data_IF_814501752282
#
_entry.id   IF_814501752282
#
_cell.length_a   1.000
_cell.length_b   1.000
_cell.length_c   1.000
_cell.angle_alpha   90.00
_cell.angle_beta   90.00
_cell.angle_gamma   90.00
#
_symmetry.space_group_name_H-M   'P 1'
#
loop_
_entity.id
_entity.type
_entity.pdbx_description
1 polymer ?
#
# COMPACT_ATOMS: atom_id res chain seq x y z
N UNK A 1 28.23 24.73 -12.43
CA UNK A 1 28.17 25.30 -13.39
C UNK A 1 26.84 25.31 -14.23
N UNK A 2 26.46 26.79 -14.66
CA UNK A 2 25.21 27.07 -14.72
C UNK A 2 25.53 26.76 -16.49
N UNK A 3 24.23 26.45 -16.89
CA UNK A 3 24.21 26.17 -18.69
C UNK A 3 22.58 26.88 -18.76
N UNK A 4 22.53 27.82 -19.33
CA UNK A 4 21.11 28.02 -20.51
C UNK A 4 21.64 27.46 -21.61
N UNK A 5 20.89 26.54 -22.52
CA UNK A 5 21.89 25.43 -23.49
C UNK A 5 20.16 24.94 -24.09
N UNK A 6 20.22 24.85 -25.28
CA UNK A 6 19.59 24.29 -25.90
C UNK A 6 19.54 22.68 -25.53
N UNK A 7 20.29 22.14 -25.49
CA UNK A 7 20.40 20.69 -24.47
C UNK A 7 21.55 20.54 -24.26
N UNK A 8 21.61 19.60 -23.26
CA UNK A 8 22.96 19.82 -22.31
C UNK A 8 23.72 17.70 -21.97
N UNK A 9 25.05 17.73 -22.33
CA UNK A 9 25.61 16.39 -21.69
C UNK A 9 26.68 16.80 -21.15
N UNK A 10 26.71 15.97 -20.19
CA UNK A 10 27.67 16.28 -19.19
C UNK A 10 28.22 15.17 -18.65
N UNK A 11 29.10 14.97 -19.04
CA UNK A 11 30.13 14.01 -18.29
C UNK A 11 31.33 14.22 -17.51
N UNK A 12 31.47 13.65 -16.10
CA UNK A 12 32.40 13.75 -15.23
C UNK A 12 32.97 12.64 -14.18
N UNK A 13 34.15 12.73 -13.61
CA UNK A 13 34.17 11.66 -12.73
C UNK A 13 34.20 12.37 -11.15
N UNK A 14 34.68 13.45 -11.45
CA UNK A 14 34.54 14.04 -9.90
C UNK A 14 34.05 15.45 -10.07
N UNK A 15 33.36 15.84 -8.80
CA UNK A 15 32.90 17.60 -8.38
C UNK A 15 31.41 17.54 -8.64
N UNK A 16 30.34 18.38 -8.30
CA UNK A 16 29.31 18.72 -8.46
C UNK A 16 28.96 19.43 -9.79
N UNK A 17 28.13 18.83 -10.54
CA UNK A 17 27.07 18.97 -11.24
C UNK A 17 25.74 20.00 -11.17
N UNK A 18 26.00 21.67 -11.50
CA UNK A 18 24.60 21.91 -11.49
C UNK A 18 24.21 22.55 -12.99
N UNK A 19 23.14 22.11 -13.49
CA UNK A 19 22.35 22.52 -14.53
C UNK A 19 20.82 23.34 -14.51
N UNK A 20 20.71 24.14 -15.22
CA UNK A 20 19.39 25.01 -15.15
C UNK A 20 19.56 25.51 -16.35
N UNK A 21 18.09 25.70 -16.53
CA UNK A 21 17.32 26.06 -17.78
C UNK A 21 17.56 25.33 -19.27
N UNK A 22 17.51 24.14 -19.10
CA UNK A 22 18.18 23.41 -20.14
C UNK A 22 16.42 23.23 -20.92
N UNK A 23 16.77 24.18 -22.29
CA UNK A 23 15.63 23.86 -22.95
C UNK A 23 14.68 22.67 -23.46
N UNK A 24 16.17 21.81 -24.13
CA UNK A 24 15.74 20.07 -24.31
C UNK A 24 15.85 19.19 -23.71
N UNK A 25 17.23 18.70 -23.91
CA UNK A 25 16.88 17.12 -23.21
C UNK A 25 18.59 17.63 -22.57
N UNK A 26 18.40 17.37 -21.00
CA UNK A 26 19.44 16.88 -19.71
C UNK A 26 20.47 15.33 -20.48
N UNK A 27 21.54 15.16 -20.55
CA UNK A 27 22.25 13.74 -19.99
C UNK A 27 23.68 14.22 -19.13
N UNK A 28 23.42 14.04 -18.09
CA UNK A 28 24.53 13.18 -17.34
C UNK A 28 25.06 12.30 -16.99
N UNK A 29 26.28 12.18 -16.76
CA UNK A 29 26.81 10.78 -16.18
C UNK A 29 27.59 11.12 -15.31
N UNK A 30 27.70 11.23 -14.22
CA UNK A 30 28.95 11.91 -13.06
C UNK A 30 29.01 10.45 -11.89
N UNK A 31 30.51 10.29 -11.25
CA UNK A 31 30.60 8.88 -10.87
C UNK A 31 30.71 9.59 -9.36
N UNK A 32 31.13 10.86 -8.93
CA UNK A 32 31.76 11.50 -7.47
C UNK A 32 31.13 13.09 -7.11
N UNK A 33 29.82 13.14 -7.27
CA UNK A 33 29.63 14.62 -6.85
C UNK A 33 28.04 14.23 -6.67
N UNK A 34 27.82 15.68 -6.23
CA UNK A 34 26.23 16.20 -6.09
C UNK A 34 25.79 16.52 -7.59
N UNK A 35 24.55 15.99 -8.35
CA UNK A 35 24.26 16.51 -9.39
C UNK A 35 22.79 17.53 -8.76
N UNK A 36 22.32 18.50 -9.18
CA UNK A 36 21.31 19.53 -9.03
C UNK A 36 21.03 19.87 -10.47
N UNK A 37 19.80 20.00 -10.89
CA UNK A 37 19.29 20.07 -12.22
C UNK A 37 17.98 20.57 -11.90
N UNK A 38 17.36 21.66 -12.56
CA UNK A 38 16.44 22.51 -12.80
C UNK A 38 16.05 23.19 -13.92
N UNK A 39 14.43 23.39 -14.30
CA UNK A 39 13.95 23.97 -15.46
C UNK A 39 14.30 23.32 -16.38
N UNK A 40 14.06 21.81 -16.43
CA UNK A 40 14.41 21.06 -17.80
C UNK A 40 13.39 21.37 -18.83
N UNK A 41 13.03 21.40 -19.70
CA UNK A 41 12.23 21.79 -20.75
C UNK A 41 12.26 19.92 -21.62
N UNK A 42 12.90 19.25 -21.97
CA UNK A 42 13.00 18.08 -22.46
C UNK A 42 13.27 17.14 -21.14
N UNK A 43 13.81 15.56 -21.78
CA UNK A 43 13.59 14.63 -21.08
C UNK A 43 15.03 14.87 -19.85
N UNK A 44 15.12 14.28 -19.10
CA UNK A 44 16.48 13.88 -17.88
C UNK A 44 17.01 12.68 -18.30
N UNK A 45 18.16 12.42 -18.44
CA UNK A 45 18.57 11.12 -18.06
C UNK A 45 19.92 11.35 -17.18
N UNK A 46 19.65 10.81 -16.24
CA UNK A 46 21.34 10.92 -15.66
C UNK A 46 21.96 9.79 -14.52
N UNK A 47 22.63 9.23 -14.75
CA UNK A 47 23.70 8.23 -13.96
C UNK A 47 24.62 8.82 -12.86
N UNK A 48 24.40 8.52 -11.46
CA UNK A 48 25.38 8.82 -10.82
C UNK A 48 25.96 7.91 -9.59
N UNK A 49 26.81 7.94 -9.66
CA UNK A 49 27.07 6.87 -8.67
C UNK A 49 26.90 7.15 -6.88
N UNK A 50 27.94 8.34 -7.09
CA UNK A 50 28.03 8.88 -5.58
C UNK A 50 27.57 9.96 -5.14
N UNK A 51 27.35 10.60 -4.53
CA UNK A 51 26.54 11.67 -3.85
C UNK A 51 24.88 12.02 -4.28
N UNK A 52 24.06 13.44 -3.43
CA UNK A 52 23.05 13.40 -3.90
C UNK A 52 22.80 14.28 -5.29
N UNK A 53 21.62 13.45 -5.51
CA UNK A 53 20.87 13.82 -6.59
C UNK A 53 19.91 14.69 -6.48
N UNK A 54 19.44 15.93 -7.02
CA UNK A 54 18.26 17.13 -6.78
C UNK A 54 18.15 17.32 -7.55
N UNK A 55 16.64 17.44 -8.43
CA UNK A 55 15.93 18.11 -8.79
C UNK A 55 14.73 18.46 -9.16
N UNK A 56 14.09 19.60 -10.33
CA UNK A 56 12.29 20.19 -10.05
C UNK A 56 12.84 20.70 -11.31
N UNK A 57 11.05 20.51 -11.49
CA UNK A 57 10.48 21.50 -13.13
C UNK A 57 11.31 20.69 -14.12
N UNK A 58 11.01 19.60 -14.24
CA UNK A 58 11.54 18.68 -15.18
C UNK A 58 9.65 18.50 -16.58
N UNK A 59 10.14 18.54 -17.52
CA UNK A 59 8.85 18.50 -18.84
C UNK A 59 8.83 17.49 -19.23
N UNK A 60 9.76 16.56 -19.57
CA UNK A 60 10.03 15.44 -20.03
C UNK A 60 9.72 14.20 -19.09
N UNK A 61 10.46 13.16 -19.91
CA UNK A 61 10.52 11.72 -19.06
C UNK A 61 12.00 11.90 -17.92
N UNK A 62 12.01 11.69 -16.77
CA UNK A 62 13.17 11.32 -16.00
C UNK A 62 13.39 10.08 -15.49
N UNK A 63 14.78 9.73 -15.92
CA UNK A 63 15.52 8.54 -15.81
C UNK A 63 16.48 8.60 -14.87
N UNK A 64 16.85 8.21 -13.87
CA UNK A 64 17.63 8.30 -13.02
C UNK A 64 18.21 7.19 -12.35
N UNK A 65 19.46 6.90 -12.41
CA UNK A 65 20.00 5.52 -11.83
C UNK A 65 21.51 6.18 -11.01
N UNK A 66 21.12 5.76 -9.72
CA UNK A 66 21.98 6.31 -8.72
C UNK A 66 22.90 4.96 -8.16
N UNK A 67 23.78 4.89 -7.28
CA UNK A 67 23.71 3.44 -6.45
C UNK A 67 23.97 4.14 -5.31
N UNK A 68 24.52 5.12 -4.80
CA UNK A 68 24.87 5.80 -3.07
C UNK A 68 24.03 6.54 -3.18
N UNK A 69 22.92 7.14 -3.64
CA UNK A 69 22.79 8.49 -3.62
C UNK A 69 21.37 9.19 -3.07
N UNK A 70 20.75 10.10 -1.98
CA UNK A 70 20.05 10.87 -1.59
C UNK A 70 19.21 11.25 -3.45
N UNK A 71 18.29 10.75 -3.62
CA UNK A 71 16.94 11.42 -4.34
C UNK A 71 16.45 12.13 -3.95
N UNK A 72 16.48 13.45 -4.54
CA UNK A 72 15.05 13.89 -4.51
C UNK A 72 14.81 15.46 -5.35
N UNK A 73 13.55 15.04 -5.41
CA UNK A 73 12.52 15.75 -6.86
C UNK A 73 11.25 16.23 -6.54
N UNK A 74 10.80 16.75 -6.98
CA UNK A 74 9.88 17.43 -7.19
C UNK A 74 9.40 18.17 -8.69
N UNK A 75 7.77 18.05 -8.82
CA UNK A 75 7.40 19.25 -10.25
C UNK A 75 7.75 18.39 -11.58
N UNK A 76 7.50 17.05 -11.72
CA UNK A 76 8.07 16.29 -13.08
C UNK A 76 6.70 16.12 -13.49
N UNK A 77 6.51 16.80 -15.08
CA UNK A 77 5.23 16.94 -15.48
C UNK A 77 5.10 15.79 -16.96
N UNK A 78 5.99 15.29 -17.03
CA UNK A 78 6.57 14.37 -18.42
C UNK A 78 5.82 12.55 -18.09
N UNK A 79 5.93 12.11 -18.58
CA UNK A 79 5.02 10.95 -19.05
C UNK A 79 5.10 9.77 -18.07
N UNK A 80 6.44 9.99 -17.64
CA UNK A 80 7.12 8.56 -16.73
C UNK A 80 8.40 9.43 -16.18
N UNK A 81 8.51 8.90 -15.06
CA UNK A 81 9.53 8.83 -13.60
C UNK A 81 9.81 7.51 -13.58
N UNK A 82 11.89 7.37 -14.10
CA UNK A 82 11.79 6.45 -13.41
C UNK A 82 13.45 6.25 -12.48
N UNK A 83 13.35 5.81 -11.30
CA UNK A 83 14.12 6.29 -10.58
C UNK A 83 14.82 4.58 -10.05
N UNK A 84 15.95 4.30 -10.14
CA UNK A 84 16.83 3.38 -8.97
C UNK A 84 18.09 3.33 -8.34
N UNK A 85 18.03 3.25 -7.17
CA UNK A 85 19.11 3.12 -6.49
C UNK A 85 19.28 2.21 -5.48
N UNK A 86 20.78 2.31 -5.05
CA UNK A 86 21.00 0.98 -4.16
C UNK A 86 20.94 1.13 -2.50
N UNK A 87 21.45 2.43 -2.37
CA UNK A 87 21.42 2.30 -0.59
C UNK A 87 20.46 3.86 -0.42
N UNK A 88 20.79 4.79 -1.04
CA UNK A 88 19.77 5.98 -0.70
C UNK A 88 18.25 6.14 -0.54
N UNK A 89 18.06 7.20 0.21
CA UNK A 89 16.35 7.13 0.24
C UNK A 89 16.45 8.52 -1.35
N UNK A 90 15.16 7.90 -1.68
CA UNK A 90 14.04 8.32 -2.33
C UNK A 90 12.90 9.15 -2.28
N UNK A 91 12.99 10.00 -2.46
CA UNK A 91 11.66 11.74 -1.98
C UNK A 91 11.43 12.20 -2.95
N UNK A 92 9.92 12.15 -3.56
CA UNK A 92 9.49 12.49 -4.55
C UNK A 92 7.78 13.24 -4.19
N UNK A 93 8.00 14.27 -4.77
CA UNK A 93 6.55 15.19 -4.56
C UNK A 93 6.11 15.64 -6.41
N UNK A 94 4.86 16.02 -6.13
CA UNK A 94 4.34 16.47 -7.70
C UNK A 94 4.25 15.72 -8.84
N UNK A 95 4.50 14.42 -9.06
CA UNK A 95 4.53 13.50 -9.93
C UNK A 95 3.70 13.42 -11.16
N UNK A 96 3.42 14.10 -12.04
CA UNK A 96 2.31 13.89 -13.07
C UNK A 96 2.31 12.44 -13.84
N UNK A 97 3.32 12.47 -14.49
CA UNK A 97 3.46 10.96 -15.03
C UNK A 97 3.41 9.55 -14.33
N UNK A 98 3.47 8.44 -14.99
CA UNK A 98 3.82 7.30 -14.41
C UNK A 98 4.75 7.24 -13.63
N UNK A 99 5.48 6.87 -12.46
CA UNK A 99 6.05 6.39 -11.31
C UNK A 99 6.79 5.09 -11.09
N UNK A 100 8.06 4.79 -11.63
CA UNK A 100 8.40 3.11 -10.66
C UNK A 100 9.62 3.74 -10.43
N UNK A 101 9.68 3.86 -9.02
CA UNK A 101 10.89 3.78 -7.89
C UNK A 101 11.49 3.42 -7.13
N UNK A 102 12.49 2.22 -6.96
CA UNK A 102 13.30 1.02 -6.56
C UNK A 102 14.83 1.38 -5.93
N UNK A 103 14.66 1.30 -5.06
CA UNK A 103 15.93 1.53 -3.86
C UNK A 103 16.46 -0.35 -3.22
N UNK A 104 17.54 -0.78 -2.93
CA UNK A 104 17.63 -1.50 -1.87
C UNK A 104 17.49 -1.61 -0.59
N UNK A 105 17.86 -0.49 -0.22
CA UNK A 105 18.45 -0.16 1.34
C UNK A 105 18.08 1.33 2.03
N UNK A 106 17.28 2.05 0.68
CA UNK A 106 16.66 3.29 1.38
C UNK A 106 14.61 3.44 1.76
N UNK A 107 14.69 4.23 2.49
CA UNK A 107 13.74 4.84 2.32
C UNK A 107 13.18 5.31 1.17
N UNK A 108 11.33 5.01 0.69
CA UNK A 108 11.01 5.61 -0.65
C UNK A 108 9.52 6.30 0.17
N UNK A 109 9.54 7.72 -0.26
CA UNK A 109 8.94 8.43 -0.06
C UNK A 109 8.21 9.41 -0.95
N UNK A 110 6.89 9.81 -1.48
CA UNK A 110 6.37 9.81 -2.75
C UNK A 110 4.88 10.20 -2.04
N UNK A 111 4.71 11.77 -2.41
CA UNK A 111 3.74 12.93 -2.11
C UNK A 111 3.50 12.99 -3.70
N UNK A 112 1.85 13.34 -3.93
CA UNK A 112 1.33 13.46 -4.83
C UNK A 112 1.53 13.21 -6.00
N UNK A 113 1.54 11.61 -6.08
CA UNK A 113 1.77 11.77 -7.51
C UNK A 113 0.25 10.87 -8.54
N UNK A 114 -0.05 11.59 -9.66
CA UNK A 114 -1.23 11.51 -10.52
C UNK A 114 -1.35 10.16 -11.62
N UNK A 115 -0.19 9.63 -11.48
CA UNK A 115 0.04 8.43 -12.91
C UNK A 115 -0.04 7.42 -11.62
N UNK A 116 0.50 6.23 -12.18
CA UNK A 116 0.20 4.75 -11.56
C UNK A 116 1.44 4.42 -10.95
N UNK A 117 1.52 4.03 -9.76
CA UNK A 117 2.89 4.02 -9.18
C UNK A 117 2.75 2.92 -8.70
N UNK A 118 4.02 2.44 -8.80
CA UNK A 118 5.47 1.24 -8.44
C UNK A 118 6.35 1.92 -7.74
N UNK A 119 6.48 1.33 -6.24
CA UNK A 119 7.40 1.45 -5.29
C UNK A 119 7.98 0.19 -4.91
N UNK A 120 9.20 -0.08 -5.22
CA UNK A 120 10.21 -0.95 -4.43
C UNK A 120 11.12 -0.91 -3.11
N UNK A 121 11.43 -1.15 -2.24
CA UNK A 121 12.34 -1.70 -1.35
C UNK A 121 12.98 -2.78 -0.94
N UNK A 122 13.64 -3.61 -0.59
CA UNK A 122 14.11 -4.44 -0.38
C UNK A 122 13.82 -4.63 1.79
N UNK A 123 14.86 -3.57 2.07
CA UNK A 123 14.83 -3.04 3.53
C UNK A 123 13.85 -1.73 3.99
N UNK A 124 14.18 -0.81 3.05
CA UNK A 124 13.66 0.64 3.85
C UNK A 124 11.47 0.66 3.53
N UNK A 125 11.54 1.44 3.85
CA UNK A 125 10.04 1.71 4.68
C UNK A 125 9.54 2.60 3.05
N UNK A 126 8.20 1.77 2.80
CA UNK A 126 7.84 2.78 1.61
C UNK A 126 6.52 3.90 2.59
N UNK A 127 6.80 4.66 2.19
CA UNK A 127 5.29 5.55 2.79
C UNK A 127 5.06 6.53 1.35
N UNK A 128 3.65 6.49 1.26
CA UNK A 128 3.39 7.17 -0.53
C UNK A 128 1.45 8.03 0.39
N UNK A 129 1.30 9.29 -0.49
CA UNK A 129 0.08 10.05 0.08
C UNK A 129 -0.28 10.21 -1.49
N UNK A 130 -1.46 10.92 -1.42
CA UNK A 130 -2.27 11.69 -2.16
C UNK A 130 -1.90 10.77 -3.77
N UNK A 131 -2.52 10.11 -4.46
CA UNK A 131 -2.46 9.16 -5.48
C UNK A 131 -4.23 8.50 -5.68
N UNK A 132 -4.52 9.77 -6.85
CA UNK A 132 -5.58 9.46 -7.29
C UNK A 132 -6.01 8.15 -7.83
N UNK A 133 -4.60 7.39 -9.10
CA UNK A 133 -4.84 6.41 -9.75
C UNK A 133 -4.57 5.01 -8.81
N UNK A 134 -3.71 4.44 -7.90
CA UNK A 134 -3.33 3.21 -7.02
C UNK A 134 -2.04 3.23 -7.35
N UNK A 135 -1.66 2.18 -6.46
CA UNK A 135 -0.31 1.98 -5.86
C UNK A 135 -0.05 0.38 -6.10
N UNK A 136 1.03 0.17 -6.57
CA UNK A 136 1.70 -1.00 -6.00
C UNK A 136 2.93 -0.87 -5.23
N UNK A 137 2.97 -0.91 -4.05
CA UNK A 137 4.17 -0.83 -3.01
C UNK A 137 4.48 -2.42 -2.43
N UNK A 138 6.03 -2.51 -2.50
CA UNK A 138 6.69 -3.95 -2.28
C UNK A 138 8.10 -3.58 -1.35
N UNK A 139 7.79 -3.91 0.31
CA UNK A 139 9.06 -4.25 0.68
C UNK A 139 9.53 -5.40 0.84
N UNK A 140 10.66 -5.63 1.22
CA UNK A 140 10.84 -6.60 2.12
C UNK A 140 10.62 -6.82 3.65
N UNK A 141 11.54 -6.03 3.88
CA UNK A 141 11.63 -6.05 5.51
C UNK A 141 10.98 -4.49 6.23
N UNK A 142 10.62 -3.49 5.25
CA UNK A 142 10.46 -2.22 5.95
C UNK A 142 8.92 -2.52 5.98
N UNK A 143 8.60 -1.42 6.91
CA UNK A 143 6.56 -0.38 6.46
C UNK A 143 6.55 -0.29 5.39
N UNK A 144 4.83 -0.12 5.49
CA UNK A 144 4.30 0.32 4.09
C UNK A 144 3.23 1.48 4.86
N UNK A 145 3.39 2.46 4.57
CA UNK A 145 1.98 3.54 4.67
C UNK A 145 1.94 4.22 3.81
N UNK A 146 0.63 4.34 3.48
CA UNK A 146 -0.29 4.91 1.99
C UNK A 146 -1.59 5.09 2.59
N UNK A 147 -1.79 6.58 2.21
CA UNK A 147 -2.60 7.46 2.74
C UNK A 147 -3.56 8.01 1.34
N UNK A 148 -4.74 8.44 1.39
CA UNK A 148 -5.17 9.26 0.49
C UNK A 148 -5.02 8.18 -0.80
N UNK A 149 -5.08 7.07 -1.20
CA UNK A 149 -5.14 6.24 -2.12
C UNK A 149 -6.38 5.96 -2.76
N UNK A 150 -7.11 7.17 -4.40
CA UNK A 150 -8.00 6.92 -4.71
C UNK A 150 -8.22 5.66 -5.43
N UNK A 151 -7.35 5.10 -6.26
CA UNK A 151 -7.70 3.77 -6.87
C UNK A 151 -7.17 2.13 -6.18
N UNK A 152 -7.47 1.12 -7.29
CA UNK A 152 -6.86 -0.05 -6.47
C UNK A 152 -5.30 0.17 -5.65
N UNK A 153 -5.25 -0.59 -4.62
CA UNK A 153 -3.89 -0.60 -3.82
C UNK A 153 -3.48 -1.82 -3.39
N UNK A 154 -2.20 -2.52 -3.72
CA UNK A 154 -1.40 -3.34 -3.65
C UNK A 154 -0.41 -3.17 -2.58
N UNK A 155 0.04 -3.36 -1.52
CA UNK A 155 0.95 -3.68 -0.41
C UNK A 155 1.22 -4.78 0.02
N UNK A 156 2.56 -5.37 -0.52
CA UNK A 156 3.75 -6.68 0.27
C UNK A 156 4.90 -6.58 0.83
N UNK A 157 4.91 -6.62 2.18
CA UNK A 157 5.76 -6.71 2.83
C UNK A 157 5.95 -8.05 3.50
N UNK A 158 7.27 -8.61 3.90
CA UNK A 158 7.35 -10.33 5.24
C UNK A 158 7.65 -9.73 6.05
N UNK A 159 7.95 -8.19 7.01
CA UNK A 159 8.72 -8.57 8.38
C UNK A 159 8.08 -7.16 9.07
N UNK A 160 7.69 -5.80 7.69
CA UNK A 160 6.77 -5.08 8.09
C UNK A 160 5.99 -4.60 8.47
N UNK A 161 5.18 -4.05 9.19
CA UNK A 161 3.74 -3.83 9.31
C UNK A 161 3.14 -2.99 8.08
N UNK A 162 2.00 -3.29 7.59
CA UNK A 162 0.77 -1.87 6.90
C UNK A 162 0.36 -1.28 7.15
N UNK A 163 0.13 -0.23 7.50
CA UNK A 163 -0.53 1.07 7.20
C UNK A 163 -1.68 1.61 5.96
N UNK A 164 -3.14 0.96 6.06
CA UNK A 164 -3.35 2.02 4.90
C UNK A 164 -4.84 2.47 5.45
N UNK A 165 -4.47 3.84 4.89
CA UNK A 165 -5.91 4.59 5.27
C UNK A 165 -6.46 5.81 3.87
N UNK A 166 -8.12 5.76 3.80
CA UNK A 166 -8.31 6.29 2.73
C UNK A 166 -8.40 5.64 1.15
N UNK A 167 -8.84 4.42 1.25
CA UNK A 167 -8.38 3.46 0.06
C UNK A 167 -9.70 3.52 -0.99
N UNK A 168 -10.04 4.43 -1.97
CA UNK A 168 -11.09 4.55 -2.68
C UNK A 168 -11.35 3.30 -3.89
N UNK A 169 -10.19 2.58 -3.87
CA UNK A 169 -10.55 1.21 -4.63
C UNK A 169 -10.70 0.38 -3.70
N UNK A 170 -9.91 -0.90 -4.36
CA UNK A 170 -10.12 -2.10 -3.24
C UNK A 170 -8.67 -2.42 -2.76
N UNK A 171 -8.21 -2.97 -1.58
CA UNK A 171 -7.20 -3.44 -1.53
C UNK A 171 -6.66 -4.69 -1.00
N UNK A 172 -5.47 -5.10 -1.79
CA UNK A 172 -4.61 -6.29 -1.02
C UNK A 172 -3.43 -6.13 -0.54
N UNK A 173 -3.56 -6.62 0.38
CA UNK A 173 -2.35 -6.70 1.55
C UNK A 173 -1.84 -8.60 1.24
N UNK A 174 -0.51 -8.33 1.13
CA UNK A 174 0.36 -9.65 1.59
C UNK A 174 1.76 -9.24 2.43
N UNK A 175 1.13 -10.30 3.45
CA UNK A 175 2.44 -9.86 4.65
C UNK A 175 2.96 -11.35 5.09
N UNK A 176 3.56 -11.23 5.92
CA UNK A 176 3.79 -12.62 6.92
C UNK A 176 4.48 -12.43 8.41
N UNK A 177 4.98 -11.45 9.23
CA UNK A 177 5.01 -10.86 10.22
C UNK A 177 4.63 -9.72 10.75
N UNK A 178 4.27 -8.53 10.18
CA UNK A 178 3.88 -7.19 10.26
C UNK A 178 2.56 -7.25 10.42
N UNK A 179 1.80 -6.87 11.51
CA UNK A 179 0.05 -6.44 11.89
C UNK A 179 0.05 -5.62 10.53
N UNK A 180 -1.53 -5.58 9.58
CA UNK A 180 -2.09 -4.94 9.11
C UNK A 180 -3.32 -4.37 9.55
N UNK A 181 -2.77 -2.93 9.01
CA UNK A 181 -4.14 -2.22 10.01
C UNK A 181 -4.77 -1.44 8.68
N UNK A 182 -5.86 -1.67 8.46
CA UNK A 182 -6.52 -0.94 7.29
C UNK A 182 -8.03 -0.22 7.51
N UNK A 183 -7.90 1.65 7.46
CA UNK A 183 -9.46 2.33 7.43
C UNK A 183 -9.82 2.76 6.29
N UNK A 184 -10.80 2.65 6.63
CA UNK A 184 -11.74 3.57 5.47
C UNK A 184 -11.52 2.91 3.77
N UNK A 185 -11.25 1.89 3.39
CA UNK A 185 -11.49 1.17 2.35
C UNK A 185 -13.05 1.13 1.10
N UNK A 186 -13.06 1.95 0.32
CA UNK A 186 -14.48 1.89 -0.83
C UNK A 186 -14.51 0.43 -1.01
N UNK A 187 -13.43 -0.26 -1.45
CA UNK A 187 -13.50 -1.53 -2.20
C UNK A 187 -13.41 -2.46 -1.24
N UNK A 188 -13.21 -3.67 -2.03
CA UNK A 188 -12.52 -5.10 -1.88
C UNK A 188 -11.39 -4.97 -0.71
N UNK A 189 -11.60 -5.94 0.64
CA UNK A 189 -10.34 -5.99 1.10
C UNK A 189 -9.90 -7.10 1.49
N UNK A 190 -8.83 -7.48 1.00
CA UNK A 190 -7.88 -8.55 0.87
C UNK A 190 -6.68 -9.08 2.08
N UNK A 191 -6.49 -9.55 2.95
CA UNK A 191 -5.28 -9.96 3.75
C UNK A 191 -4.71 -11.06 3.73
N UNK A 192 -3.88 -11.73 3.42
CA UNK A 192 -2.97 -12.78 3.13
C UNK A 192 -2.06 -12.51 4.20
N UNK A 193 -1.89 -12.95 5.52
CA UNK A 193 -0.99 -13.12 6.41
C UNK A 193 -0.75 -14.03 7.09
N UNK A 194 0.62 -14.65 8.10
CA UNK A 194 1.17 -15.54 8.70
C UNK A 194 0.86 -15.58 10.72
N UNK A 195 1.31 -14.07 10.51
CA UNK A 195 1.92 -14.04 12.12
C UNK A 195 1.02 -13.00 13.09
N UNK A 196 0.86 -11.64 12.57
CA UNK A 196 0.73 -10.95 13.01
C UNK A 196 -1.06 -10.38 12.87
N UNK A 197 -1.67 -9.70 14.22
CA UNK A 197 -3.04 -9.03 13.90
C UNK A 197 -3.28 -8.43 12.51
N UNK A 198 -4.80 -8.50 12.39
CA UNK A 198 -4.95 -7.90 11.24
C UNK A 198 -6.36 -7.17 11.84
N UNK A 199 -6.16 -5.73 11.62
CA UNK A 199 -7.49 -4.82 11.90
C UNK A 199 -7.76 -4.04 10.53
N UNK A 200 -9.05 -4.69 10.16
CA UNK A 200 -9.61 -3.77 9.16
C UNK A 200 -10.87 -3.09 10.00
N UNK A 201 -10.88 -1.76 9.49
CA UNK A 201 -12.40 -0.56 9.68
C UNK A 201 -13.00 -0.30 9.04
N UNK A 202 -14.18 -0.06 8.81
CA UNK A 202 -14.71 0.83 7.42
C UNK A 202 -14.66 0.38 6.59
N UNK A 203 -15.01 -1.00 5.93
CA UNK A 203 -14.64 -1.56 4.66
C UNK A 203 -15.93 -1.57 4.09
N UNK A 204 -15.83 -0.59 2.75
CA UNK A 204 -17.20 -1.21 1.62
C UNK A 204 -17.26 -1.90 0.85
N UNK A 205 -16.49 -3.20 0.54
CA UNK A 205 -16.60 -4.12 -0.38
C UNK A 205 -16.75 -5.04 0.65
N UNK A 206 -16.20 -6.33 -0.15
CA UNK A 206 -16.41 -8.16 0.65
C UNK A 206 -15.03 -7.57 1.26
N UNK A 207 -15.12 -8.91 2.00
CA UNK A 207 -13.73 -8.96 3.29
C UNK A 207 -13.13 -10.12 3.08
N UNK A 208 -12.13 -10.17 2.51
CA UNK A 208 -11.25 -11.80 2.97
C UNK A 208 -10.09 -11.52 3.54
N UNK A 209 -10.25 -12.16 4.85
CA UNK A 209 -8.50 -12.33 5.54
C UNK A 209 -8.10 -13.71 6.09
N UNK A 210 -7.02 -14.16 5.56
CA UNK A 210 -6.49 -15.52 5.66
C UNK A 210 -5.30 -15.39 6.43
N UNK A 211 -5.30 -15.73 7.99
CA UNK A 211 -4.15 -15.65 9.12
C UNK A 211 -3.72 -16.92 9.62
N UNK A 212 -2.25 -17.08 9.86
CA UNK A 212 -1.89 -17.97 10.10
C UNK A 212 -2.80 -17.89 11.81
N UNK A 213 -1.95 -16.84 12.66
CA UNK A 213 -1.56 -16.79 14.03
C UNK A 213 -1.81 -15.90 14.32
N UNK A 214 -2.46 -14.70 14.17
CA UNK A 214 -2.74 -13.61 14.25
C UNK A 214 -4.22 -13.19 14.85
N UNK A 215 -4.72 -12.95 15.78
CA UNK A 215 -6.27 -12.43 16.20
C UNK A 215 -6.39 -11.30 14.42
N UNK A 216 -7.79 -11.51 14.37
CA UNK A 216 -8.24 -10.94 13.47
C UNK A 216 -9.62 -9.94 13.89
N UNK A 217 -9.84 -8.87 13.73
CA UNK A 217 -10.59 -7.90 14.38
C UNK A 217 -11.37 -7.34 12.41
N UNK A 218 -12.24 -7.07 12.61
CA UNK A 218 -13.16 -6.24 11.10
C UNK A 218 -14.82 -5.19 11.73
N UNK A 219 -14.08 -4.47 11.11
CA UNK A 219 -15.65 -3.59 10.91
C UNK A 219 -15.99 -3.11 9.98
N UNK A 220 -16.86 -4.19 9.06
CA UNK A 220 -17.58 -3.92 8.53
C UNK A 220 -18.76 -2.46 8.11
N UNK A 221 -18.51 -1.36 6.90
CA UNK A 221 -19.30 -0.37 6.67
C UNK A 221 -20.67 -0.91 6.17
N UNK A 222 -21.81 -0.20 6.62
CA UNK A 222 -23.02 -0.42 5.90
C UNK A 222 -23.03 0.24 4.53
N UNK A 223 -23.21 -1.02 3.52
CA UNK A 223 -22.92 -0.33 1.87
C UNK A 223 -23.91 0.29 1.46
N UNK A 224 -24.30 1.12 0.51
CA UNK A 224 -25.90 1.71 0.06
C UNK A 224 -26.57 1.00 -0.80
N UNK A 225 -25.79 -0.62 -1.08
CA UNK A 225 -26.88 -1.88 -2.09
C UNK A 225 -26.40 -2.93 -0.64
N UNK A 226 -27.22 -3.49 0.06
CA UNK A 226 -27.53 -4.93 0.77
C UNK A 226 -26.02 -4.93 1.07
N UNK A 227 -25.90 -6.26 1.80
CA UNK A 227 -24.94 -6.87 2.47
C UNK A 227 -23.34 -7.19 1.43
N UNK A 228 -22.19 -7.18 2.41
CA UNK A 228 -21.03 -8.14 1.76
C UNK A 228 -20.72 -9.07 2.06
N UNK A 229 -20.24 -10.13 1.14
CA UNK A 229 -19.41 -11.65 1.63
C UNK A 229 -18.37 -10.98 2.81
N UNK A 230 -18.47 -11.53 3.84
CA UNK A 230 -17.12 -11.66 4.47
C UNK A 230 -16.23 -13.30 4.96
N UNK A 231 -15.37 -13.23 4.85
CA UNK A 231 -14.88 -14.36 4.89
C UNK A 231 -13.07 -14.21 5.69
N UNK A 232 -13.54 -14.98 7.07
CA UNK A 232 -12.23 -14.37 8.17
C UNK A 232 -11.85 -15.79 8.64
N UNK A 233 -10.25 -16.06 8.30
CA UNK A 233 -9.95 -17.46 8.44
C UNK A 233 -8.59 -17.32 9.24
N UNK A 234 -8.36 -17.83 10.86
CA UNK A 234 -7.06 -17.73 11.58
C UNK A 234 -7.18 -18.86 12.15
N UNK A 235 -6.28 -19.63 13.02
CA UNK A 235 -5.67 -20.83 13.46
C UNK A 235 -5.60 -20.99 14.81
N UNK A 236 -4.88 -19.69 15.58
CA UNK A 236 -4.33 -20.41 17.09
C UNK A 236 -4.91 -18.36 17.50
N UNK A 237 -5.65 -17.54 17.03
CA UNK A 237 -6.06 -16.29 17.82
C UNK A 237 -7.85 -15.98 17.53
N UNK A 238 -8.07 -15.20 18.01
CA UNK A 238 -9.55 -14.73 18.07
C UNK A 238 -10.15 -14.15 16.34
N UNK A 239 -11.17 -14.34 16.64
CA UNK A 239 -11.92 -13.23 15.33
C UNK A 239 -12.77 -12.28 15.61
N UNK A 240 -12.86 -11.38 16.10
CA UNK A 240 -13.99 -10.62 16.21
C UNK A 240 -14.41 -9.96 14.81
N UNK A 241 -15.93 -9.91 14.25
CA UNK A 241 -16.13 -9.62 13.36
C UNK A 241 -17.74 -8.50 13.72
N UNK A 242 -17.82 -6.65 13.74
CA UNK A 242 -19.18 -6.59 13.66
C UNK A 242 -19.63 -6.28 11.99
N UNK A 243 -20.59 -6.32 12.41
CA UNK A 243 -21.36 -6.07 11.09
C UNK A 243 -22.84 -4.95 11.50
N UNK A 244 -23.06 -4.56 10.43
CA UNK A 244 -23.92 -3.29 10.50
C UNK A 244 -25.57 -4.23 11.28
N UNK A 245 -25.97 -3.42 12.05
CA UNK A 245 -27.54 -3.99 12.32
C UNK A 245 -28.80 -3.56 11.45
N UNK A 246 -29.33 -4.56 11.19
CA UNK A 246 -30.60 -4.72 10.12
C UNK A 246 -30.12 -5.07 8.78
N UNK A 247 -28.70 -5.43 8.46
CA UNK A 247 -28.52 -6.35 7.48
C UNK A 247 -28.80 -7.82 7.66
N UNK A 248 -28.93 -9.06 6.36
CA UNK A 248 -29.19 -10.26 6.93
C UNK A 248 -27.73 -10.80 5.99
N UNK A 249 -27.33 -12.31 7.00
CA UNK A 249 -26.34 -13.29 6.08
C UNK A 249 -26.71 -14.61 6.60
N UNK A 250 -25.97 -14.86 5.58
CA UNK A 250 -25.66 -16.56 6.16
C UNK A 250 -24.38 -16.80 6.76
N UNK A 251 -24.68 -17.14 7.87
CA UNK A 251 -23.22 -17.16 8.95
C UNK A 251 -23.40 -18.67 8.78
N UNK A 252 -22.07 -19.15 8.68
CA UNK A 252 -21.07 -20.03 8.70
C UNK A 252 -19.71 -20.00 9.67
N UNK A 253 -20.07 -20.44 11.28
CA UNK A 253 -18.49 -19.96 12.09
C UNK A 253 -18.85 -21.21 12.77
N UNK A 254 -16.96 -21.71 12.76
CA UNK A 254 -16.37 -22.87 13.02
C UNK A 254 -14.97 -23.23 13.90
N UNK A 255 -15.30 -23.17 15.05
CA UNK A 255 -14.31 -23.60 16.12
C UNK A 255 -13.41 -24.77 16.47
N UNK A 256 -12.40 -24.98 16.67
CA UNK A 256 -11.79 -26.42 17.47
C UNK A 256 -12.07 -26.83 18.84
N UNK A 257 -11.28 -25.46 19.20
CA UNK A 257 -10.98 -25.25 20.93
C UNK A 257 -11.65 -23.80 21.30
N UNK A 258 -12.87 -23.16 20.75
CA UNK A 258 -12.38 -21.80 21.39
C UNK A 258 -14.31 -21.63 21.38
N UNK A 259 -14.47 -20.46 21.85
CA UNK A 259 -16.30 -20.42 21.54
C UNK A 259 -16.58 -19.23 20.86
N UNK A 260 -18.19 -19.74 20.51
CA UNK A 260 -18.53 -18.75 19.00
C UNK A 260 -19.78 -17.94 20.07
N UNK A 261 -19.90 -16.69 20.26
CA UNK A 261 -20.83 -15.71 20.39
C UNK A 261 -21.38 -14.92 19.67
N UNK A 262 -22.39 -14.47 19.81
CA UNK A 262 -23.26 -13.22 18.66
C UNK A 262 -23.98 -12.62 19.67
N UNK A 263 -24.02 -11.03 19.69
CA UNK A 263 -24.76 -10.09 19.93
C UNK A 263 -26.25 -10.20 19.05
N UNK A 264 -25.71 -10.32 17.68
CA UNK A 264 -26.70 -10.91 17.06
C UNK A 264 -28.22 -11.41 16.85
N UNK A 265 -29.30 -11.65 16.95
CA UNK A 265 -30.36 -12.86 17.03
C UNK A 265 -29.67 -13.80 15.83
N UNK A 266 -29.56 -14.98 15.66
CA UNK A 266 -28.89 -15.83 15.09
C UNK A 266 -30.24 -17.15 14.99
N UNK A 267 -30.91 -17.11 13.53
CA UNK A 267 -31.83 -18.37 13.37
C UNK A 267 -30.97 -19.23 12.93
N UNK A 268 -30.72 -20.41 14.01
CA UNK A 268 -29.76 -21.45 13.57
C UNK A 268 -30.82 -22.68 12.59
N UNK A 269 -30.18 -23.35 11.93
CA UNK A 269 -30.42 -24.61 11.13
C UNK A 269 -29.44 -25.31 11.40
N UNK A 270 -29.86 -26.66 12.24
CA UNK A 270 -29.66 -27.69 13.03
C UNK A 270 -28.90 -28.02 14.78
N UNK A 271 -28.33 -28.94 14.78
CA UNK A 271 -27.50 -28.60 16.30
C UNK A 271 -26.55 -27.71 16.91
N UNK A 272 -26.75 -27.06 17.20
CA UNK A 272 -25.99 -26.19 17.89
C UNK A 272 -24.89 -26.16 18.92
N UNK A 273 -23.89 -26.78 18.24
CA UNK A 273 -22.74 -27.17 18.82
C UNK A 273 -21.69 -26.09 19.38
N UNK A 274 -21.06 -26.34 20.77
CA UNK A 274 -20.39 -24.92 21.29
C UNK A 274 -19.08 -24.66 20.45
N UNK A 275 -18.63 -25.58 19.05
CA UNK A 275 -18.02 -25.20 18.17
C UNK A 275 -18.53 -24.72 16.73
N UNK A 276 -19.92 -25.01 16.86
CA UNK A 276 -20.00 -24.51 15.20
C UNK A 276 -21.03 -24.08 15.68
N UNK A 277 -21.74 -22.80 15.05
CA UNK A 277 -22.78 -22.01 14.78
C UNK A 277 -23.81 -21.81 13.37
N UNK A 278 -24.51 -22.52 13.02
CA UNK A 278 -24.79 -22.37 11.28
C UNK A 278 -25.97 -21.61 11.59
N UNK A 279 -26.33 -21.12 10.73
CA UNK A 279 -27.66 -20.16 10.38
C UNK A 279 -27.71 -18.93 9.67
N UNK A 280 -29.20 -17.88 10.37
CA UNK A 280 -29.04 -17.13 9.60
C UNK A 280 -28.96 -15.67 10.46
N UNK A 281 -28.92 -14.21 10.23
CA UNK A 281 -29.06 -13.23 10.53
C UNK A 281 -29.60 -12.47 9.66
N UNK A 282 -30.68 -11.70 10.94
CA UNK A 282 -31.60 -11.28 9.98
C UNK A 282 -32.64 -11.80 8.97
N UNK A 283 -32.42 -11.36 7.51
CA UNK A 283 -33.37 -12.52 6.38
C UNK A 283 -32.50 -13.01 5.67
N UNK A 284 -31.21 -13.07 5.95
CA UNK A 284 -30.41 -14.04 5.24
C UNK A 284 -29.84 -13.09 4.18
N UNK A 285 -28.65 -13.88 2.92
CA UNK A 285 -28.26 -13.16 2.16
C UNK A 285 -26.79 -13.36 2.05
N UNK A 286 -26.10 -12.39 1.68
CA UNK A 286 -24.44 -12.16 2.34
C UNK A 286 -24.28 -13.21 3.07
N UNK A 287 -22.84 -14.10 2.44
CA UNK A 287 -22.00 -15.10 3.23
C UNK A 287 -21.36 -14.14 4.22
N UNK A 288 -21.45 -14.95 5.41
CA UNK A 288 -20.49 -14.55 6.67
C UNK A 288 -19.83 -15.65 7.19
N UNK A 289 -18.76 -16.14 6.81
CA UNK A 289 -17.99 -17.41 6.82
C UNK A 289 -16.69 -16.83 8.01
N UNK A 290 -16.75 -17.46 9.06
CA UNK A 290 -15.62 -17.46 10.18
C UNK A 290 -15.22 -19.01 10.75
N UNK A 291 -14.10 -19.19 9.99
CA UNK A 291 -13.10 -19.85 10.77
C UNK A 291 -11.80 -20.03 11.33
N UNK A 292 -11.67 -20.74 12.72
CA UNK A 292 -10.49 -20.56 13.39
C UNK A 292 -10.64 -22.08 13.98
N UNK A 293 -9.47 -22.09 14.47
CA UNK A 293 -8.80 -23.55 15.06
C UNK A 293 -8.95 -23.59 16.70
N UNK A 294 -8.24 -22.39 16.92
CA UNK A 294 -7.77 -22.38 18.66
C UNK A 294 -8.50 -21.34 18.99
N UNK A 295 -9.13 -20.47 18.71
CA UNK A 295 -9.43 -19.29 19.53
C UNK A 295 -11.04 -18.76 19.78
N UNK A 296 -11.46 -17.80 19.99
CA UNK A 296 -12.68 -17.52 19.91
C UNK A 296 -13.28 -16.66 19.03
N UNK A 297 -14.32 -17.07 18.15
CA UNK A 297 -14.84 -15.89 17.38
C UNK A 297 -16.12 -15.08 18.36
N UNK A 298 -16.45 -13.84 17.63
CA UNK A 298 -17.14 -13.03 18.35
C UNK A 298 -17.63 -12.11 17.73
N UNK A 299 -18.82 -12.11 16.98
CA UNK A 299 -19.60 -11.72 16.28
C UNK A 299 -21.01 -10.74 16.42
N UNK A 300 -20.27 -9.32 16.62
CA UNK A 300 -20.93 -8.16 17.68
C UNK A 300 -21.48 -7.01 16.41
N UNK A 301 -22.60 -6.05 16.89
CA UNK A 301 -22.73 -5.08 15.83
C UNK A 301 -21.79 -3.80 15.84
N UNK A 302 -21.73 -3.63 14.63
CA UNK A 302 -20.96 -2.11 14.42
C UNK A 302 -21.65 -1.51 15.27
N UNK A 303 -21.02 -0.02 15.31
CA UNK A 303 -21.71 1.10 15.92
C UNK A 303 -22.52 1.71 15.10
#
# INVERSE_FOLDING_TARGET
MLIDAASANITTSFGSVEARNIRGDLLVRDNNGNVEFSNIGGSADITNSFGNVTFSDVRGHLNCVTNNARVQGRSVLGASVTIRDSFGNIELDTISGALDAETSNGKVLVRDARGSVTLKSSFGAIEASNIPKGIRAVTGNGGITLTDIGGDTFAKTSFGSVLAENIGGSLTVQNSNGSVTARNVKGDAGVNTSFAGVTLDTIGGRITVDNQNGAISVTAMRPANGCRDISLKTSFSSIRVRVPEGLGYNLTARTSFGRISSELPVTSTGSIGGDTLNGTIGSGGCQLQLTDSNGSIEIAKAP
#
